data_IF_668663443215
#
_entry.id   IF_668663443215
#
_cell.length_a   1.000
_cell.length_b   1.000
_cell.length_c   1.000
_cell.angle_alpha   90.00
_cell.angle_beta   90.00
_cell.angle_gamma   90.00
#
_symmetry.space_group_name_H-M   'P 1'
#
loop_
_entity.id
_entity.type
_entity.pdbx_description
1 polymer ?
#
# COMPACT_ATOMS: atom_id res chain seq x y z
N UNK A 1 -11.38 -20.66 -13.39
CA UNK A 1 -10.80 -19.09 -12.44
C UNK A 1 -9.36 -19.96 -11.79
N UNK A 2 -8.06 -19.39 -12.01
CA UNK A 2 -6.83 -20.03 -11.68
C UNK A 2 -6.20 -18.88 -11.02
N UNK A 3 -5.73 -19.48 -10.01
CA UNK A 3 -4.44 -18.78 -9.46
C UNK A 3 -3.85 -17.20 -9.82
N UNK A 4 -3.37 -17.80 -11.17
CA UNK A 4 -2.70 -16.41 -11.71
C UNK A 4 -3.96 -15.66 -12.52
N UNK A 5 -5.19 -16.04 -12.60
CA UNK A 5 -6.22 -14.86 -12.64
C UNK A 5 -6.41 -13.88 -11.70
N UNK A 6 -6.54 -14.79 -10.43
CA UNK A 6 -6.84 -14.08 -9.33
C UNK A 6 -5.49 -13.04 -8.95
N UNK A 7 -4.45 -13.27 -9.25
CA UNK A 7 -2.95 -12.51 -8.86
C UNK A 7 -3.24 -11.34 -9.90
N UNK A 8 -3.63 -11.48 -11.17
CA UNK A 8 -3.81 -10.76 -12.38
C UNK A 8 -4.78 -9.64 -11.99
N UNK A 9 -5.90 -10.19 -11.43
CA UNK A 9 -6.83 -9.04 -11.27
C UNK A 9 -6.85 -7.72 -9.56
N UNK A 10 -5.61 -8.65 -9.06
CA UNK A 10 -5.08 -8.09 -8.31
C UNK A 10 -4.06 -6.69 -8.26
N UNK A 11 -3.39 -7.02 -9.24
CA UNK A 11 -2.12 -6.32 -9.98
C UNK A 11 -3.34 -5.47 -10.42
N UNK A 12 -3.88 -5.39 -11.22
CA UNK A 12 -4.87 -3.95 -12.18
C UNK A 12 -5.38 -3.30 -11.09
N UNK A 13 -6.17 -4.18 -9.85
CA UNK A 13 -6.89 -2.97 -9.39
C UNK A 13 -5.45 -2.24 -7.78
N UNK A 14 -4.61 -2.74 -7.81
CA UNK A 14 -3.81 -1.53 -7.33
C UNK A 14 -2.99 -0.62 -8.46
N UNK A 15 -2.74 -1.36 -9.82
CA UNK A 15 -2.70 -0.15 -10.44
C UNK A 15 -3.62 0.88 -10.42
N UNK A 16 -4.75 0.47 -10.91
CA UNK A 16 -6.08 1.40 -10.56
C UNK A 16 -6.12 1.99 -9.13
N UNK A 17 -5.73 1.71 -8.11
CA UNK A 17 -6.01 2.83 -7.18
C UNK A 17 -4.60 3.67 -6.95
N UNK A 18 -3.61 3.19 -7.25
CA UNK A 18 -2.37 4.01 -7.38
C UNK A 18 -2.73 5.46 -8.60
N UNK A 19 -3.33 5.27 -9.30
CA UNK A 19 -4.05 6.03 -10.41
C UNK A 19 -4.40 7.05 -10.08
N UNK A 20 -5.59 6.49 -9.89
CA UNK A 20 -7.27 7.55 -8.95
C UNK A 20 -6.48 7.65 -7.60
N UNK A 21 -5.52 7.62 -6.86
CA UNK A 21 -4.98 8.51 -5.86
C UNK A 21 -4.04 9.90 -6.68
N UNK A 22 -3.01 9.05 -7.49
CA UNK A 22 -2.09 10.35 -8.27
C UNK A 22 -3.57 11.41 -8.89
N UNK A 23 -4.38 10.76 -9.64
CA UNK A 23 -5.36 12.25 -9.88
C UNK A 23 -6.07 13.07 -9.02
N UNK A 24 -6.56 12.14 -7.95
CA UNK A 24 -6.96 12.62 -6.34
C UNK A 24 -6.20 14.21 -6.13
N UNK A 25 -4.96 13.82 -5.91
CA UNK A 25 -3.98 14.51 -5.42
C UNK A 25 -3.46 16.09 -6.29
N UNK A 26 -3.32 15.53 -7.27
CA UNK A 26 -3.25 16.43 -8.77
C UNK A 26 -4.40 17.25 -8.76
N UNK A 27 -5.94 16.81 -8.36
CA UNK A 27 -7.00 17.61 -8.72
C UNK A 27 -6.71 18.45 -7.15
N UNK A 28 -6.31 18.14 -6.14
CA UNK A 28 -6.94 19.17 -4.99
C UNK A 28 -5.07 19.90 -5.12
N UNK A 29 -4.44 19.49 -5.60
CA UNK A 29 -3.30 20.87 -5.76
C UNK A 29 -3.60 21.89 -6.73
N UNK A 30 -4.22 20.96 -7.85
CA UNK A 30 -4.73 22.73 -8.92
C UNK A 30 -5.92 23.33 -8.32
N UNK A 31 -6.32 22.91 -7.33
CA UNK A 31 -7.75 23.48 -6.73
C UNK A 31 -6.68 24.01 -5.57
N UNK A 32 -5.77 24.01 -4.87
CA UNK A 32 -5.35 24.86 -4.15
C UNK A 32 -3.93 26.17 -4.88
N UNK A 33 -3.90 25.66 -5.51
CA UNK A 33 -3.11 26.63 -6.84
C UNK A 33 -3.46 27.45 -7.00
N UNK A 34 -5.22 27.33 -7.67
CA UNK A 34 -6.00 28.36 -8.42
C UNK A 34 -6.62 29.19 -6.90
N UNK A 35 -6.95 28.76 -6.22
CA UNK A 35 -7.15 29.21 -4.76
C UNK A 35 -6.30 30.32 -4.07
N UNK A 36 -5.25 30.11 -4.17
CA UNK A 36 -3.90 30.70 -3.52
C UNK A 36 -3.22 31.48 -4.70
N UNK A 37 -3.41 31.64 -5.54
CA UNK A 37 -2.71 32.15 -6.71
C UNK A 37 -1.68 31.64 -7.05
N UNK A 38 -1.42 30.64 -6.82
CA UNK A 38 0.52 30.23 -7.05
C UNK A 38 0.42 28.47 -7.61
N UNK A 39 1.16 28.23 -8.79
CA UNK A 39 1.12 27.26 -9.62
C UNK A 39 2.05 26.79 -8.44
N UNK A 40 3.03 27.29 -7.36
CA UNK A 40 3.66 26.18 -6.54
C UNK A 40 3.17 25.19 -5.79
N UNK A 41 1.63 25.12 -5.77
CA UNK A 41 0.33 24.28 -5.08
C UNK A 41 0.51 23.07 -5.99
N UNK A 42 0.57 23.08 -7.32
CA UNK A 42 0.51 22.02 -8.28
C UNK A 42 1.85 21.80 -8.20
N UNK A 43 2.66 22.11 -8.67
CA UNK A 43 4.10 20.89 -8.70
C UNK A 43 4.79 20.77 -7.14
N UNK A 44 3.86 20.80 -6.12
CA UNK A 44 4.59 20.39 -4.45
C UNK A 44 3.07 18.97 -4.79
N UNK A 45 2.24 19.09 -5.08
CA UNK A 45 1.67 17.85 -5.30
C UNK A 45 1.75 16.96 -6.02
N UNK A 46 2.42 17.13 -7.23
CA UNK A 46 2.57 16.49 -8.18
C UNK A 46 3.46 15.50 -7.75
N UNK A 47 4.77 16.45 -7.06
CA UNK A 47 6.05 15.65 -6.10
C UNK A 47 5.48 15.25 -5.47
N UNK A 48 4.93 15.17 -4.51
CA UNK A 48 4.08 14.69 -3.22
C UNK A 48 3.31 13.49 -3.53
N UNK A 49 2.91 13.47 -4.69
CA UNK A 49 1.92 12.38 -4.90
C UNK A 49 2.59 11.03 -5.83
N UNK A 50 4.43 11.75 -6.52
CA UNK A 50 4.76 10.62 -7.02
C UNK A 50 5.57 9.89 -6.27
N UNK A 51 6.02 10.63 -5.26
CA UNK A 51 7.04 10.28 -3.85
C UNK A 51 5.93 9.59 -3.00
N UNK A 52 5.14 9.86 -2.87
CA UNK A 52 4.18 9.23 -1.71
C UNK A 52 3.32 7.40 -2.64
N UNK A 53 3.45 7.57 -4.20
CA UNK A 53 2.62 6.34 -4.42
C UNK A 53 4.15 5.50 -5.12
N UNK A 54 5.77 5.74 -4.89
CA UNK A 54 6.61 5.06 -4.91
C UNK A 54 7.21 4.74 -3.98
N UNK A 55 6.63 5.28 -2.66
CA UNK A 55 7.07 4.53 -1.26
C UNK A 55 5.98 3.35 -0.66
N UNK A 56 4.63 3.63 -1.10
CA UNK A 56 3.56 3.13 -0.88
C UNK A 56 3.51 2.01 -1.62
N UNK A 57 4.01 1.74 -2.98
CA UNK A 57 4.64 0.61 -3.59
C UNK A 57 5.52 -0.24 -3.24
N UNK A 58 6.81 0.31 -2.85
CA UNK A 58 7.68 -0.79 -2.20
C UNK A 58 7.71 -0.74 -1.18
N UNK A 59 6.83 0.04 0.39
CA UNK A 59 6.97 -0.69 1.37
C UNK A 59 5.33 -0.43 2.06
N UNK A 60 5.00 -0.54 1.60
CA UNK A 60 3.18 -1.36 1.59
C UNK A 60 3.48 -1.96 2.86
N UNK A 61 3.93 -2.96 3.14
CA UNK A 61 3.82 -4.20 3.69
C UNK A 61 4.71 -3.69 5.36
N UNK A 62 5.49 -2.36 5.25
CA UNK A 62 5.75 -2.04 6.36
C UNK A 62 5.06 -1.12 6.77
N UNK A 63 4.48 -0.24 5.85
CA UNK A 63 3.49 0.59 6.79
C UNK A 63 2.57 0.50 6.99
N UNK A 64 1.76 -0.96 6.28
CA UNK A 64 0.41 -1.65 6.93
C UNK A 64 1.05 -2.60 8.25
N UNK A 65 1.98 -2.62 8.59
CA UNK A 65 2.37 -4.04 9.70
C UNK A 65 2.73 -2.52 10.87
N UNK A 66 3.09 -1.66 10.44
CA UNK A 66 3.42 -0.17 11.38
C UNK A 66 2.14 0.32 11.79
N UNK A 67 1.23 0.51 10.99
CA UNK A 67 -0.18 1.10 11.17
C UNK A 67 -1.10 0.19 12.28
N UNK A 68 -0.82 -1.21 12.04
CA UNK A 68 -1.69 -1.89 13.31
C UNK A 68 -0.49 -2.10 14.59
N UNK A 69 0.25 -1.88 14.62
CA UNK A 69 1.30 -1.86 15.63
C UNK A 69 1.44 -3.27 15.94
N UNK A 70 1.91 -3.81 15.01
CA UNK A 70 2.39 -5.21 14.32
C UNK A 70 3.65 -5.06 15.42
N UNK A 71 3.99 -6.39 16.81
CA UNK A 71 5.02 -6.74 16.96
C UNK A 71 5.87 -7.88 16.27
N UNK A 72 6.73 -8.13 15.91
CA UNK A 72 7.18 -9.25 15.97
C UNK A 72 7.78 -10.34 16.98
N UNK A 73 6.92 -11.45 16.70
CA UNK A 73 6.94 -12.66 17.94
C UNK A 73 7.66 -13.71 16.90
N UNK A 74 8.87 -14.48 18.23
CA UNK A 74 9.03 -15.96 17.59
C UNK A 74 8.67 -16.48 18.37
N UNK A 75 8.74 -18.08 17.70
CA UNK A 75 8.41 -19.30 18.53
C UNK A 75 8.31 -19.23 19.96
N UNK A 76 9.20 -18.98 20.48
CA UNK A 76 9.51 -18.97 22.06
C UNK A 76 8.70 -17.92 22.32
N UNK A 77 7.75 -16.77 21.90
CA UNK A 77 7.39 -15.92 22.88
C UNK A 77 5.79 -16.11 22.80
N UNK A 78 5.45 -16.77 21.87
CA UNK A 78 3.83 -17.45 22.06
C UNK A 78 4.08 -19.01 21.04
N UNK A 79 4.54 -19.84 21.66
CA UNK A 79 4.11 -21.17 20.93
C UNK A 79 3.32 -21.44 20.50
N UNK A 80 1.79 -21.18 20.88
CA UNK A 80 0.72 -21.82 20.26
C UNK A 80 -0.03 -20.93 18.98
N UNK A 81 0.24 -19.99 19.38
CA UNK A 81 -0.12 -19.09 18.24
C UNK A 81 1.26 -18.78 17.38
N UNK A 82 2.08 -18.81 17.35
CA UNK A 82 3.26 -19.27 16.18
C UNK A 82 2.78 -20.64 15.51
N UNK A 83 2.57 -21.89 15.87
CA UNK A 83 2.14 -23.02 15.23
C UNK A 83 1.11 -22.99 14.71
N UNK A 84 -0.30 -22.35 15.10
CA UNK A 84 -1.48 -22.03 14.78
C UNK A 84 -1.07 -21.07 13.05
N UNK A 85 -0.25 -20.47 13.25
CA UNK A 85 -0.01 -19.55 11.66
C UNK A 85 0.88 -20.29 11.07
N UNK A 86 1.78 -21.15 11.23
CA UNK A 86 2.36 -22.04 10.69
C UNK A 86 1.74 -23.24 10.19
N UNK A 87 0.44 -23.88 10.53
CA UNK A 87 0.32 -25.11 10.09
C UNK A 87 -0.67 -24.48 9.24
N UNK A 88 -1.56 -23.00 9.46
CA UNK A 88 -2.33 -22.21 8.14
C UNK A 88 -1.32 -22.18 7.03
N UNK A 89 -0.65 -21.75 7.45
CA UNK A 89 0.30 -21.58 5.86
C UNK A 89 0.87 -22.93 5.22
N UNK A 90 1.43 -23.68 6.14
CA UNK A 90 1.77 -24.36 4.92
C UNK A 90 0.58 -25.53 4.36
N UNK A 91 -0.49 -25.00 5.39
CA UNK A 91 -2.32 -25.99 4.72
C UNK A 91 -2.33 -24.89 3.45
N UNK A 92 -2.06 -23.71 3.40
CA UNK A 92 -2.48 -22.53 2.30
C UNK A 92 -1.17 -22.84 1.39
N UNK A 93 -0.34 -23.82 0.92
CA UNK A 93 0.81 -23.92 0.07
C UNK A 93 1.78 -22.47 0.19
N UNK A 94 1.59 -20.98 1.05
CA UNK A 94 2.22 -20.35 1.11
C UNK A 94 3.54 -20.26 2.22
N UNK A 95 4.49 -19.96 1.13
CA UNK A 95 6.05 -20.26 2.30
C UNK A 95 5.95 -18.75 3.92
#
# INVERSE_FOLDING_TARGET
MNIYSWQKSNIYKTYFLLFLFIIIILGLGEFFSWYFRSHWMFYLALGFSLVSVTISYWYSDKIVLWRVGAKLIEKKDNPEIYRLVENLAITAGLP
#
